data_IF_900035931258
#
_entry.id   IF_900035931258
#
_cell.length_a   1.000
_cell.length_b   1.000
_cell.length_c   1.000
_cell.angle_alpha   90.00
_cell.angle_beta   90.00
_cell.angle_gamma   90.00
#
_symmetry.space_group_name_H-M   'P 1'
#
loop_
_entity.id
_entity.type
_entity.pdbx_description
1 polymer ?
#
# COMPACT_ATOMS: atom_id res chain seq x y z
N UNK A 1 5.58 -7.14 -15.13
CA UNK A 1 5.90 -8.20 -14.67
C UNK A 1 4.98 -8.50 -13.25
N UNK A 2 4.80 -8.02 -12.76
CA UNK A 2 4.15 -8.49 -11.46
C UNK A 2 2.50 -8.72 -11.79
N UNK A 3 2.14 -8.34 -12.52
CA UNK A 3 0.91 -8.69 -13.76
C UNK A 3 0.67 -10.30 -14.44
N UNK A 4 2.15 -10.37 -14.90
CA UNK A 4 2.36 -11.82 -15.03
C UNK A 4 2.75 -12.89 -14.00
N UNK A 5 3.50 -12.50 -13.27
CA UNK A 5 3.33 -13.42 -11.92
C UNK A 5 2.10 -13.76 -11.22
N UNK A 6 1.39 -12.87 -10.93
CA UNK A 6 -0.06 -12.77 -10.45
C UNK A 6 -0.81 -13.90 -11.62
N UNK A 7 -0.80 -14.05 -12.95
CA UNK A 7 -1.63 -14.56 -13.78
C UNK A 7 -1.23 -16.68 -13.71
N UNK A 8 0.23 -16.33 -13.23
CA UNK A 8 0.38 -17.98 -12.84
C UNK A 8 0.44 -18.65 -11.68
N UNK A 9 -0.13 -17.40 -10.86
CA UNK A 9 -0.36 -18.05 -9.82
C UNK A 9 -1.78 -18.74 -9.66
N UNK A 10 -2.56 -17.70 -10.18
CA UNK A 10 -4.30 -17.93 -10.42
C UNK A 10 -4.77 -19.36 -10.79
N UNK A 11 -3.50 -19.77 -12.04
CA UNK A 11 -3.86 -20.57 -13.18
C UNK A 11 -3.58 -21.93 -12.64
N UNK A 12 -3.43 -22.03 -11.48
CA UNK A 12 -2.59 -23.63 -10.70
C UNK A 12 -3.83 -23.58 -10.23
N UNK A 13 -5.10 -22.94 -9.81
CA UNK A 13 -5.83 -23.55 -9.13
C UNK A 13 -6.80 -24.45 -9.86
N UNK A 14 -6.96 -24.45 -11.16
CA UNK A 14 -7.77 -25.40 -12.20
C UNK A 14 -8.06 -26.51 -12.54
N UNK A 15 -6.66 -27.36 -12.39
CA UNK A 15 -6.24 -28.66 -13.09
C UNK A 15 -5.73 -29.28 -11.58
N UNK A 16 -5.95 -30.61 -11.05
CA UNK A 16 -5.43 -31.57 -10.57
C UNK A 16 -4.16 -31.98 -11.66
N UNK A 17 -3.45 -31.39 -12.14
CA UNK A 17 -2.50 -31.62 -13.13
C UNK A 17 -1.23 -31.24 -11.88
N UNK A 18 -0.17 -32.20 -11.68
CA UNK A 18 0.93 -32.11 -11.25
C UNK A 18 1.83 -30.76 -12.06
N UNK A 19 1.73 -29.12 -11.23
CA UNK A 19 1.80 -28.08 -11.21
C UNK A 19 3.26 -27.87 -11.88
N UNK A 20 3.37 -27.36 -13.13
CA UNK A 20 4.51 -27.79 -14.36
C UNK A 20 5.38 -26.58 -13.04
N UNK A 21 6.53 -26.82 -13.33
CA UNK A 21 7.56 -26.57 -12.33
C UNK A 21 8.06 -24.84 -12.05
N UNK A 22 7.27 -24.40 -13.06
CA UNK A 22 6.90 -22.98 -13.24
C UNK A 22 6.29 -22.10 -12.25
N UNK A 23 4.71 -22.63 -12.38
CA UNK A 23 3.67 -22.33 -11.25
C UNK A 23 4.23 -22.12 -10.26
N UNK A 24 4.56 -23.41 -9.24
CA UNK A 24 5.20 -23.42 -7.62
C UNK A 24 6.33 -22.41 -7.80
N UNK A 25 7.45 -22.40 -8.85
CA UNK A 25 8.51 -21.54 -8.47
C UNK A 25 8.01 -20.04 -8.53
N UNK A 26 7.46 -19.65 -9.04
CA UNK A 26 6.24 -18.50 -9.72
C UNK A 26 5.40 -17.46 -8.12
N UNK A 27 4.90 -19.11 -7.36
CA UNK A 27 4.65 -18.93 -6.19
C UNK A 27 5.75 -18.62 -4.68
N UNK A 28 6.82 -19.11 -5.17
CA UNK A 28 7.64 -18.81 -4.18
C UNK A 28 8.66 -17.43 -4.37
N UNK A 29 8.69 -16.97 -5.85
CA UNK A 29 9.27 -15.90 -5.95
C UNK A 29 8.48 -15.00 -5.89
N UNK A 30 7.05 -14.81 -5.56
CA UNK A 30 6.41 -13.87 -5.01
C UNK A 30 6.39 -13.11 -3.86
N UNK A 31 6.51 -14.19 -2.48
CA UNK A 31 7.00 -13.80 -1.25
C UNK A 31 8.18 -13.11 -1.18
N UNK A 32 9.30 -13.62 -1.35
CA UNK A 32 10.78 -12.90 -1.53
C UNK A 32 10.88 -11.44 -2.12
N UNK A 33 9.70 -11.36 -3.40
CA UNK A 33 9.86 -9.67 -3.96
C UNK A 33 8.68 -8.85 -2.70
N UNK A 34 7.72 -9.10 -2.14
CA UNK A 34 7.02 -8.12 -1.67
C UNK A 34 7.95 -6.77 -0.84
N UNK A 35 8.99 -7.54 0.29
CA UNK A 35 9.28 -6.39 0.84
C UNK A 35 10.45 -5.41 -0.08
N UNK A 36 10.46 -5.66 -0.92
CA UNK A 36 11.07 -4.80 -2.26
C UNK A 36 10.03 -3.94 -2.62
N UNK A 37 9.09 -4.59 -3.07
CA UNK A 37 8.33 -3.38 -3.51
C UNK A 37 7.68 -3.00 -2.91
N UNK A 38 7.51 -2.89 -1.78
CA UNK A 38 6.84 -1.96 -1.01
C UNK A 38 8.26 -1.07 -0.76
N UNK A 39 9.43 -1.33 -0.20
CA UNK A 39 10.65 -0.48 0.22
C UNK A 39 11.09 0.34 -1.39
N UNK A 40 11.43 -0.15 -2.16
CA UNK A 40 11.34 0.44 -3.58
C UNK A 40 10.50 0.95 -4.22
N UNK A 41 9.17 0.85 -4.59
CA UNK A 41 8.20 0.98 -5.43
C UNK A 41 6.96 1.76 -4.19
N UNK A 42 6.67 1.31 -3.56
CA UNK A 42 5.40 1.33 -2.55
C UNK A 42 5.57 2.43 -1.62
N UNK A 43 6.67 2.50 -1.27
CA UNK A 43 7.38 3.76 -0.27
C UNK A 43 7.28 5.19 -0.85
N UNK A 44 8.35 5.24 -2.01
CA UNK A 44 8.46 6.23 -2.61
C UNK A 44 7.44 7.05 -3.01
N UNK A 45 6.25 6.16 -3.86
CA UNK A 45 5.27 6.83 -4.41
C UNK A 45 3.87 7.23 -3.23
N UNK A 46 3.93 6.38 -2.28
CA UNK A 46 3.20 7.13 -1.03
C UNK A 46 3.81 7.95 -0.63
N UNK A 47 5.33 8.51 -0.48
CA UNK A 47 5.99 9.63 0.35
C UNK A 47 5.93 10.75 -0.42
N UNK A 48 5.50 10.71 -1.83
CA UNK A 48 5.26 11.77 -2.83
C UNK A 48 3.71 11.67 -2.77
N UNK A 49 2.68 11.35 -2.61
CA UNK A 49 1.45 11.17 -2.11
C UNK A 49 1.32 12.24 -0.97
N UNK A 50 1.73 12.15 0.04
CA UNK A 50 1.61 12.89 1.45
C UNK A 50 2.41 13.80 1.05
N UNK A 51 3.31 13.88 0.49
CA UNK A 51 3.68 15.37 -0.10
C UNK A 51 3.02 16.50 -0.44
N UNK A 52 2.04 15.47 -1.64
CA UNK A 52 1.25 16.35 -2.74
C UNK A 52 -0.09 16.82 -1.84
N UNK A 53 -0.25 15.55 -1.03
CA UNK A 53 -1.81 16.09 -0.24
C UNK A 53 -1.37 16.88 0.75
N UNK A 54 -0.21 17.19 1.08
CA UNK A 54 -0.11 18.49 2.00
C UNK A 54 0.06 19.37 1.51
N UNK A 55 0.99 19.96 0.04
CA UNK A 55 0.22 20.43 -1.11
C UNK A 55 -0.77 21.46 -1.37
N UNK A 56 -1.73 20.47 -1.24
CA UNK A 56 -3.35 20.44 -1.36
C UNK A 56 -3.76 21.78 0.07
N UNK A 57 -3.19 20.83 0.63
CA UNK A 57 -3.61 21.71 2.23
C UNK A 57 -3.38 22.93 2.56
N UNK A 58 -2.29 23.50 2.10
CA UNK A 58 -1.38 25.11 2.27
C UNK A 58 -2.38 25.71 1.58
N UNK A 59 -3.50 26.35 1.98
CA UNK A 59 -3.64 27.74 1.19
C UNK A 59 -2.26 28.71 0.87
N UNK A 60 -2.07 29.61 -0.73
CA UNK A 60 -1.35 30.16 -0.50
C UNK A 60 -1.86 31.68 0.50
N UNK A 61 -1.34 31.64 1.55
CA UNK A 61 -1.62 32.62 2.07
C UNK A 61 -0.70 34.05 1.98
N UNK A 62 0.42 33.59 0.98
CA UNK A 62 1.24 34.20 0.71
C UNK A 62 0.98 35.41 -0.89
N UNK A 63 -0.64 35.14 -1.26
CA UNK A 63 -1.35 36.14 -2.08
C UNK A 63 -1.65 37.36 -1.76
N UNK A 64 -1.79 37.81 0.01
CA UNK A 64 -2.48 38.67 0.48
C UNK A 64 -1.93 39.87 0.27
N UNK A 65 -0.33 39.71 1.10
CA UNK A 65 0.82 40.86 1.16
C UNK A 65 1.06 41.70 -0.48
N UNK A 66 0.41 40.99 -1.52
CA UNK A 66 1.39 42.08 -3.05
C UNK A 66 0.20 42.52 -3.41
N UNK A 67 -1.05 43.11 -2.33
CA UNK A 67 -1.80 43.86 -3.02
C UNK A 67 -1.84 45.82 -2.93
N UNK A 68 -0.51 45.71 -2.50
CA UNK A 68 -0.38 47.52 -2.28
C UNK A 68 1.03 47.86 -3.18
N UNK A 69 0.43 48.27 -4.09
CA UNK A 69 1.08 49.39 -5.45
C UNK A 69 1.46 48.90 -6.13
N UNK A 70 0.99 48.91 -7.35
CA UNK A 70 1.17 49.58 -8.79
C UNK A 70 -0.53 49.53 -9.44
N UNK A 71 -1.31 50.31 -10.18
CA UNK A 71 -2.42 50.45 -10.77
C UNK A 71 -1.48 50.47 -12.24
N UNK A 72 -1.56 49.28 -12.85
CA UNK A 72 -2.20 49.35 -14.68
C UNK A 72 -2.81 48.27 -15.26
N UNK A 73 -3.97 47.78 -15.48
CA UNK A 73 -4.38 47.14 -17.11
C UNK A 73 -3.56 45.88 -17.33
N UNK A 74 -4.05 44.47 -16.68
CA UNK A 74 -3.92 43.49 -17.36
C UNK A 74 -4.85 42.27 -17.15
N UNK A 75 -6.36 42.26 -17.31
CA UNK A 75 -7.14 41.21 -16.20
C UNK A 75 -7.09 39.82 -17.09
N UNK A 76 -6.73 38.98 -17.81
CA UNK A 76 -6.50 37.65 -18.21
C UNK A 76 -5.83 36.61 -16.95
N UNK A 77 -5.43 36.36 -16.40
CA UNK A 77 -4.41 35.79 -15.86
C UNK A 77 -4.56 34.41 -14.23
N UNK A 78 -5.95 35.24 -13.71
CA UNK A 78 -6.18 34.22 -12.75
C UNK A 78 -7.52 33.46 -12.46
N UNK A 79 -7.94 32.99 -14.01
CA UNK A 79 -8.58 31.66 -13.80
C UNK A 79 -7.93 30.37 -14.00
N UNK A 80 -6.82 30.60 -13.93
CA UNK A 80 -6.02 29.18 -14.99
C UNK A 80 -5.59 28.27 -13.32
N UNK A 81 -5.25 28.98 -12.29
CA UNK A 81 -4.82 28.63 -10.83
C UNK A 81 -6.01 27.95 -10.18
N UNK A 82 -7.36 28.34 -10.38
CA UNK A 82 -8.17 27.75 -9.68
C UNK A 82 -8.94 26.39 -10.34
N UNK A 83 -8.19 26.13 -11.91
CA UNK A 83 -8.58 24.91 -12.18
C UNK A 83 -7.37 23.66 -11.74
N UNK A 84 -6.68 23.98 -11.81
CA UNK A 84 -5.58 22.91 -11.22
C UNK A 84 -5.62 22.22 -9.76
N UNK A 85 -6.35 23.15 -8.60
CA UNK A 85 -6.46 22.51 -7.32
C UNK A 85 -7.60 22.01 -7.71
N UNK A 86 -8.66 22.06 -8.57
CA UNK A 86 -9.99 21.10 -8.75
C UNK A 86 -9.83 19.52 -8.90
N UNK A 87 -8.41 20.19 -9.66
CA UNK A 87 -8.16 18.66 -10.33
C UNK A 87 -7.39 17.50 -9.28
N UNK A 88 -6.62 18.58 -8.40
CA UNK A 88 -5.65 17.62 -7.83
C UNK A 88 -6.09 16.86 -6.78
N UNK A 89 -7.07 17.11 -5.96
CA UNK A 89 -7.77 16.29 -4.81
C UNK A 89 -8.47 14.96 -5.30
N UNK A 90 -9.05 14.81 -6.65
CA UNK A 90 -9.76 13.71 -6.90
C UNK A 90 -8.64 13.23 -7.57
N UNK A 91 -7.32 13.38 -7.47
CA UNK A 91 -6.05 12.70 -8.54
C UNK A 91 -5.56 12.18 -7.60
N UNK A 92 -5.46 13.06 -6.20
CA UNK A 92 -4.56 12.29 -5.01
C UNK A 92 -5.54 11.01 -4.57
N UNK A 93 -7.22 11.28 -4.54
CA UNK A 93 -7.87 10.51 -3.72
C UNK A 93 -7.82 8.96 -4.79
N UNK A 94 -7.41 9.43 -5.81
CA UNK A 94 -7.29 8.02 -7.02
C UNK A 94 -5.85 6.77 -6.69
N UNK A 95 -5.23 8.03 -6.12
CA UNK A 95 -4.13 7.50 -6.32
C UNK A 95 -3.44 6.45 -4.87
N UNK A 96 -4.47 7.26 -3.40
CA UNK A 96 -4.97 6.50 -2.53
C UNK A 96 -4.83 5.62 -2.55
N UNK A 97 -6.23 5.35 -3.25
CA UNK A 97 -7.13 4.20 -3.58
C UNK A 97 -5.87 2.87 -4.42
N UNK A 98 -5.41 3.25 -5.36
CA UNK A 98 -4.57 2.70 -6.13
C UNK A 98 -3.64 2.01 -5.28
N UNK A 99 -3.12 2.96 -4.76
CA UNK A 99 -1.47 2.45 -3.32
C UNK A 99 -2.14 1.63 -2.27
N UNK A 100 -3.33 1.65 -2.12
CA UNK A 100 -4.23 0.83 -0.41
C UNK A 100 -4.36 -0.39 -1.22
N UNK A 101 -4.79 -0.42 -2.84
CA UNK A 101 -4.82 -1.59 -3.37
C UNK A 101 -3.84 -2.13 -3.60
N UNK A 102 -2.86 -1.76 -4.21
CA UNK A 102 -1.12 -2.52 -3.94
C UNK A 102 -0.57 -3.02 -2.26
N UNK A 103 -0.94 -2.27 -1.70
CA UNK A 103 -0.77 -3.26 -0.38
C UNK A 103 -1.79 -4.50 0.16
N UNK A 104 -2.80 -4.34 -0.43
CA UNK A 104 -3.53 -5.43 0.13
C UNK A 104 -3.30 -6.63 -0.84
N UNK A 105 -3.36 -6.26 -2.47
CA UNK A 105 -3.03 -7.01 -3.17
C UNK A 105 -1.92 -8.53 -2.63
N UNK A 106 -0.35 -7.75 -2.92
CA UNK A 106 0.57 -8.95 -2.17
C UNK A 106 0.11 -9.63 -0.90
N UNK A 107 -0.50 -8.84 0.31
CA UNK A 107 -1.11 -10.20 1.06
C UNK A 107 -2.54 -10.99 0.96
N UNK A 108 -3.76 -10.48 0.26
CA UNK A 108 -4.30 -11.25 -0.42
C UNK A 108 -3.48 -12.55 -1.23
N UNK A 109 -2.85 -12.19 -1.89
CA UNK A 109 -1.88 -13.06 -2.91
C UNK A 109 -1.28 -14.18 -2.14
N UNK A 110 -0.24 -13.56 -1.35
CA UNK A 110 0.42 -14.55 -0.03
C UNK A 110 -0.65 -15.54 0.81
N UNK A 111 -1.89 -15.01 1.19
CA UNK A 111 -2.87 -15.79 1.82
C UNK A 111 -3.24 -16.83 0.93
N UNK A 112 -3.84 -16.77 0.13
CA UNK A 112 -4.27 -17.46 -1.07
C UNK A 112 -3.16 -18.69 -1.83
N UNK A 113 -2.09 -17.88 -1.67
CA UNK A 113 -1.26 -19.07 -2.04
C UNK A 113 -0.97 -19.78 -0.94
N UNK A 114 -0.96 -19.63 0.72
CA UNK A 114 -0.99 -20.55 1.65
C UNK A 114 -2.06 -20.79 1.46
N UNK A 115 -3.60 -20.73 1.47
CA UNK A 115 -4.31 -21.99 1.56
C UNK A 115 -4.05 -23.12 0.21
N UNK A 116 -3.52 -22.30 -0.81
CA UNK A 116 -3.49 -23.77 -1.73
C UNK A 116 -2.27 -24.76 -1.64
N UNK A 117 -1.24 -24.00 -0.60
CA UNK A 117 -0.75 -24.77 -0.26
C UNK A 117 -0.69 -25.86 0.77
N UNK A 118 -1.91 -25.77 1.80
CA UNK A 118 -2.86 -25.94 2.99
C UNK A 118 -1.88 -25.60 4.13
N UNK A 119 -0.85 -24.15 4.13
CA UNK A 119 0.27 -23.72 4.85
C UNK A 119 -0.46 -22.94 5.38
N UNK A 120 0.14 -21.90 6.32
CA UNK A 120 0.61 -20.95 6.60
C UNK A 120 0.88 -19.71 5.54
N UNK A 121 0.59 -18.21 5.61
CA UNK A 121 1.40 -17.47 5.17
C UNK A 121 2.81 -17.42 5.41
N UNK A 122 3.44 -17.14 6.90
CA UNK A 122 4.36 -17.37 7.23
C UNK A 122 5.61 -18.65 6.57
N UNK A 123 4.53 -19.57 7.03
CA UNK A 123 4.98 -20.92 6.86
C UNK A 123 5.64 -21.14 5.01
N UNK A 124 5.00 -20.50 3.96
CA UNK A 124 5.34 -20.36 2.98
C UNK A 124 5.99 -19.50 2.56
N UNK A 125 6.05 -18.12 3.46
CA UNK A 125 7.20 -17.58 3.05
C UNK A 125 8.72 -18.01 3.30
N UNK A 126 8.71 -18.69 4.81
CA UNK A 126 9.97 -19.92 5.00
C UNK A 126 10.32 -20.83 3.76
N UNK A 127 9.40 -21.61 3.47
CA UNK A 127 9.86 -22.30 2.36
C UNK A 127 10.05 -21.44 0.85
N UNK A 128 10.03 -20.25 0.47
CA UNK A 128 9.88 -19.59 -0.54
C UNK A 128 11.53 -19.11 -0.42
N UNK A 129 11.88 -18.40 0.65
CA UNK A 129 13.45 -18.19 0.74
C UNK A 129 14.03 -19.51 1.04
N UNK A 130 13.70 -20.88 1.94
CA UNK A 130 14.77 -22.12 1.63
C UNK A 130 14.89 -22.10 0.01
N UNK A 131 14.30 -22.34 -0.34
CA UNK A 131 14.11 -22.25 -1.84
C UNK A 131 14.89 -21.81 -2.79
N UNK A 132 15.74 -20.86 -2.41
CA UNK A 132 16.79 -19.81 -3.00
C UNK A 132 16.22 -19.93 -4.29
N UNK A 133 15.39 -19.22 -4.88
CA UNK A 133 15.11 -19.14 -6.25
C UNK A 133 16.24 -18.69 -7.52
N UNK A 134 16.69 -19.29 -8.23
CA UNK A 134 17.79 -18.42 -9.21
C UNK A 134 18.18 -17.23 -9.78
N UNK A 135 16.44 -16.38 -9.84
CA UNK A 135 16.49 -15.27 -10.12
C UNK A 135 17.19 -14.22 -8.77
N UNK A 136 17.20 -14.78 -7.61
CA UNK A 136 18.02 -14.01 -6.46
C UNK A 136 19.28 -13.67 -7.19
N UNK A 137 19.56 -13.75 -7.95
CA UNK A 137 21.31 -13.10 -8.96
C UNK A 137 21.32 -12.04 -9.18
N UNK A 138 19.81 -11.68 -10.11
CA UNK A 138 19.69 -11.07 -10.45
C UNK A 138 19.00 -9.40 -9.39
N UNK A 139 18.26 -9.84 -8.32
CA UNK A 139 17.55 -8.88 -7.27
C UNK A 139 18.68 -9.24 -6.24
N UNK A 140 19.13 -10.13 -5.73
CA UNK A 140 20.19 -10.13 -4.39
C UNK A 140 21.39 -9.28 -4.82
N UNK A 141 21.64 -8.91 -5.57
CA UNK A 141 23.16 -7.58 -5.74
C UNK A 141 22.65 -6.27 -5.53
N UNK A 142 21.19 -5.92 -5.21
CA UNK A 142 20.89 -5.12 -4.16
C UNK A 142 20.61 -5.17 -2.95
N UNK A 143 20.46 -6.95 -2.39
CA UNK A 143 20.00 -7.24 -1.24
C UNK A 143 20.98 -7.13 0.03
N UNK A 144 22.25 -7.17 -0.50
CA UNK A 144 23.46 -6.83 0.13
C UNK A 144 23.85 -5.67 1.63
N UNK A 145 22.81 -5.44 1.64
CA UNK A 145 23.10 -3.56 2.36
C UNK A 145 22.02 -3.58 3.57
N UNK A 146 20.66 -4.60 4.00
CA UNK A 146 20.26 -4.39 5.07
C UNK A 146 21.44 -5.51 6.00
N UNK A 147 22.21 -4.37 7.21
CA UNK A 147 22.75 -5.16 7.85
C UNK A 147 22.23 -6.77 8.28
N UNK A 148 22.82 -7.75 8.27
CA UNK A 148 22.37 -8.88 8.89
C UNK A 148 21.97 -8.68 10.30
N UNK A 149 21.19 -8.48 10.94
CA UNK A 149 20.55 -8.16 12.20
C UNK A 149 21.05 -9.06 13.01
N UNK A 150 20.90 -9.23 14.43
CA UNK A 150 20.77 -10.28 15.15
C UNK A 150 20.53 -11.93 14.82
N UNK A 151 21.09 -13.03 15.11
CA UNK A 151 21.14 -14.44 14.65
C UNK A 151 19.12 -14.85 15.15
N UNK A 152 18.58 -13.66 15.15
CA UNK A 152 16.99 -13.79 15.78
C UNK A 152 16.29 -13.33 14.29
N UNK A 153 16.48 -12.78 13.39
CA UNK A 153 16.37 -12.46 11.90
C UNK A 153 16.49 -13.95 10.98
N UNK A 154 16.81 -14.79 11.26
CA UNK A 154 17.21 -16.15 10.84
C UNK A 154 15.96 -16.82 11.13
N UNK A 155 15.05 -16.87 12.46
CA UNK A 155 13.86 -17.36 12.40
C UNK A 155 12.63 -16.88 11.25
N UNK A 156 11.97 -18.34 10.94
CA UNK A 156 10.81 -17.94 10.14
C UNK A 156 9.81 -16.74 10.97
N UNK A 157 9.71 -16.61 11.91
CA UNK A 157 8.56 -16.01 12.16
C UNK A 157 9.39 -14.66 12.32
N UNK A 158 10.32 -14.34 12.57
CA UNK A 158 11.46 -13.20 12.72
C UNK A 158 11.60 -12.49 11.02
N UNK A 159 11.27 -13.31 10.01
CA UNK A 159 11.49 -12.64 8.70
C UNK A 159 10.18 -12.71 8.15
N UNK A 160 9.14 -13.47 8.81
CA UNK A 160 7.40 -12.76 8.59
C UNK A 160 7.41 -11.20 8.99
N UNK A 161 7.80 -11.18 10.53
CA UNK A 161 7.66 -9.89 11.20
C UNK A 161 8.29 -8.83 10.11
N UNK A 162 9.53 -9.09 9.78
CA UNK A 162 9.95 -8.44 8.69
C UNK A 162 9.58 -8.02 7.55
N UNK A 163 8.72 -8.90 6.69
CA UNK A 163 7.69 -8.68 5.61
C UNK A 163 6.46 -7.87 5.78
N UNK A 164 5.86 -8.09 7.21
CA UNK A 164 5.04 -7.22 7.68
C UNK A 164 5.39 -5.65 8.07
N UNK A 165 6.55 -5.76 8.73
CA UNK A 165 7.06 -4.24 8.85
C UNK A 165 7.16 -3.60 7.97
N UNK A 166 7.73 -4.00 6.19
CA UNK A 166 8.05 -3.29 5.22
C UNK A 166 6.55 -3.01 4.25
N UNK A 167 5.72 -3.59 4.93
CA UNK A 167 4.41 -2.87 4.49
C UNK A 167 3.56 -2.19 4.96
N UNK A 168 4.24 -2.23 6.39
CA UNK A 168 3.12 -1.39 7.40
C UNK A 168 4.30 0.34 7.34
N UNK A 169 5.66 -0.08 6.71
CA UNK A 169 6.37 1.44 6.46
C UNK A 169 5.52 2.06 5.37
N UNK A 170 5.24 1.37 4.09
CA UNK A 170 4.73 2.34 2.65
C UNK A 170 3.30 2.66 3.53
N UNK A 171 2.64 1.48 4.09
CA UNK A 171 1.47 1.76 4.97
C UNK A 171 1.28 3.36 5.35
N UNK A 172 2.35 3.47 5.92
CA UNK A 172 2.79 5.16 7.46
C UNK A 172 2.24 6.46 6.39
N UNK A 173 2.43 6.17 5.22
CA UNK A 173 2.69 6.96 4.33
C UNK A 173 1.55 7.48 3.76
N UNK A 174 0.94 5.99 3.29
CA UNK A 174 -0.66 6.31 2.93
C UNK A 174 -1.61 6.64 4.24
N UNK A 175 -1.24 6.30 4.98
CA UNK A 175 -1.72 7.10 6.53
C UNK A 175 -1.95 8.45 6.31
N UNK A 176 -0.50 9.10 6.52
CA UNK A 176 -0.39 10.05 6.34
C UNK A 176 -0.59 11.50 5.30
N UNK A 177 -0.87 10.26 3.86
CA UNK A 177 -2.15 11.14 2.51
C UNK A 177 -3.13 11.12 2.86
N UNK A 178 -3.65 10.18 3.81
CA UNK A 178 -5.62 9.50 3.88
C UNK A 178 -5.58 11.09 5.05
N UNK A 179 -5.03 11.44 6.07
CA UNK A 179 -4.82 12.17 7.44
C UNK A 179 -4.70 13.68 6.68
N UNK A 180 -3.98 13.65 5.89
CA UNK A 180 -4.02 15.15 4.86
C UNK A 180 -5.06 15.45 4.26
N UNK A 181 -5.40 14.28 3.63
CA UNK A 181 -6.95 14.67 2.37
C UNK A 181 -8.24 14.96 3.39
N UNK A 182 -7.98 13.87 4.45
CA UNK A 182 -9.57 13.89 5.84
C UNK A 182 -9.38 15.47 5.98
N UNK A 183 -8.86 16.11 6.35
CA UNK A 183 -8.27 17.38 7.15
C UNK A 183 -8.51 18.74 6.01
N UNK A 184 -8.04 18.11 5.06
CA UNK A 184 -8.76 19.21 3.48
C UNK A 184 -9.84 19.57 3.61
N UNK A 185 -10.28 20.88 3.90
CA UNK A 185 -11.34 21.61 4.47
C UNK A 185 -12.16 21.76 2.72
N UNK A 186 -12.91 21.33 2.59
CA UNK A 186 -13.59 21.15 1.11
C UNK A 186 -14.51 22.61 1.26
N UNK A 187 -14.60 23.22 0.26
CA UNK A 187 -15.07 24.79 0.43
C UNK A 187 -16.68 24.18 0.53
N UNK A 188 -17.05 25.35 1.54
CA UNK A 188 -18.74 24.85 2.04
C UNK A 188 -19.56 25.27 0.98
N UNK A 189 -19.34 26.38 -0.57
CA UNK A 189 -19.85 26.88 -1.13
C UNK A 189 -20.00 26.10 -2.55
N UNK A 190 -19.27 24.86 -2.51
CA UNK A 190 -19.35 24.03 -3.94
C UNK A 190 -21.12 23.48 -3.94
N UNK A 191 -21.59 23.90 -5.04
CA UNK A 191 -23.11 23.72 -4.77
C UNK A 191 -22.88 22.03 -5.13
N UNK A 192 -24.46 21.39 -3.82
CA UNK A 192 -24.98 20.36 -4.00
C UNK A 192 -24.72 19.15 -4.95
N UNK A 193 -24.31 18.66 -5.62
CA UNK A 193 -23.83 17.87 -6.16
C UNK A 193 -24.73 16.80 -6.83
N UNK A 194 -26.29 17.17 -6.23
CA UNK A 194 -27.38 16.24 -6.03
C UNK A 194 -28.62 16.76 -7.03
N UNK A 195 -28.33 17.67 -7.69
CA UNK A 195 -29.13 18.15 -9.15
C UNK A 195 -28.53 17.49 -10.27
N UNK A 196 -29.55 16.60 -10.87
CA UNK A 196 -29.69 16.21 -11.95
C UNK A 196 -29.72 16.90 -13.09
N UNK A 197 -28.77 17.95 -13.57
CA UNK A 197 -29.21 18.59 -14.99
C UNK A 197 -29.50 17.79 -16.05
N UNK A 198 -30.91 17.96 -16.12
CA UNK A 198 -31.72 17.88 -17.26
C UNK A 198 -31.84 18.76 -18.21
N UNK A 199 -30.32 19.01 -18.79
CA UNK A 199 -30.18 20.33 -19.87
C UNK A 199 -29.45 19.70 -21.32
N UNK A 200 -30.31 19.47 -21.97
CA UNK A 200 -29.83 18.81 -23.50
C UNK A 200 -29.79 19.67 -24.16
N UNK A 201 -28.34 20.50 -23.79
CA UNK A 201 -27.63 21.51 -24.53
C UNK A 201 -26.23 20.62 -24.87
N UNK A 202 -26.16 20.03 -26.06
CA UNK A 202 -25.32 19.48 -26.61
C UNK A 202 -23.69 20.53 -27.13
N UNK A 203 -22.84 20.71 -25.84
CA UNK A 203 -21.89 21.38 -25.52
C UNK A 203 -20.87 21.13 -24.96
N UNK A 204 -19.96 19.91 -24.59
CA UNK A 204 -18.53 20.41 -24.52
C UNK A 204 -17.69 20.42 -22.97
N UNK A 205 -18.83 20.71 -21.34
CA UNK A 205 -18.32 20.26 -20.28
C UNK A 205 -18.05 19.14 -19.76
N UNK A 206 -16.78 18.45 -20.37
CA UNK A 206 -16.27 17.13 -19.10
C UNK A 206 -16.05 17.08 -17.70
N UNK A 207 -16.50 18.22 -16.90
CA UNK A 207 -16.43 18.53 -16.01
C UNK A 207 -17.61 18.03 -14.77
N UNK A 208 -17.22 16.37 -14.36
CA UNK A 208 -18.60 16.06 -13.36
C UNK A 208 -17.87 14.54 -13.27
N UNK A 209 -16.63 14.12 -13.35
CA UNK A 209 -16.83 12.67 -12.94
C UNK A 209 -15.55 12.42 -12.16
N UNK A 210 -15.37 12.52 -11.33
CA UNK A 210 -14.33 12.84 -10.22
C UNK A 210 -15.32 12.90 -9.03
N UNK A 211 -16.11 13.87 -8.55
CA UNK A 211 -16.85 14.11 -7.62
C UNK A 211 -16.70 13.23 -6.30
N UNK A 212 -17.43 11.92 -6.96
CA UNK A 212 -17.33 10.85 -6.10
C UNK A 212 -16.60 10.28 -5.70
N UNK A 213 -15.12 10.60 -5.78
CA UNK A 213 -14.15 10.45 -5.34
C UNK A 213 -13.36 11.07 -4.14
N UNK A 214 -13.50 12.43 -4.32
CA UNK A 214 -13.92 13.36 -3.22
C UNK A 214 -14.75 13.00 -1.91
N UNK A 215 -16.00 12.80 -2.40
CA UNK A 215 -17.00 11.91 -1.27
C UNK A 215 -16.72 10.64 -0.78
N UNK A 216 -15.72 10.22 -1.03
CA UNK A 216 -15.66 8.93 -0.79
C UNK A 216 -14.75 9.16 0.37
N UNK A 217 -13.43 10.22 0.11
CA UNK A 217 -12.38 10.31 1.28
C UNK A 217 -13.81 10.59 2.29
N UNK A 218 -14.65 11.72 2.39
CA UNK A 218 -15.54 11.92 3.08
C UNK A 218 -17.28 11.21 3.49
N UNK A 219 -16.90 9.92 2.81
CA UNK A 219 -18.09 9.38 3.41
C UNK A 219 -18.14 8.11 4.48
N UNK A 220 -19.15 8.38 5.10
CA UNK A 220 -19.19 8.12 6.50
C UNK A 220 -18.52 6.35 7.06
N UNK A 221 -18.68 5.77 5.44
CA UNK A 221 -18.28 4.16 5.96
C UNK A 221 -16.69 4.35 5.97
N UNK A 222 -15.92 4.90 5.04
CA UNK A 222 -14.36 5.25 5.09
C UNK A 222 -14.05 6.17 5.83
N UNK A 223 -14.71 6.65 6.43
CA UNK A 223 -13.86 7.87 7.43
C UNK A 223 -14.40 7.06 9.37
N UNK A 224 -15.31 6.17 9.48
CA UNK A 224 -15.50 5.88 10.50
C UNK A 224 -14.60 4.45 10.53
N UNK A 225 -13.74 3.86 9.63
CA UNK A 225 -13.21 2.57 9.59
C UNK A 225 -11.85 3.65 9.75
N UNK A 226 -11.26 4.72 9.26
CA UNK A 226 -10.36 5.32 9.24
C UNK A 226 -10.04 5.86 10.58
N UNK A 227 -11.34 6.16 11.46
CA UNK A 227 -11.34 7.12 12.40
C UNK A 227 -11.22 5.93 14.02
N UNK A 228 -12.01 4.52 13.42
CA UNK A 228 -10.90 3.28 14.63
C UNK A 228 -9.96 2.84 14.67
N UNK A 229 -9.75 3.04 13.00
CA UNK A 229 -7.82 3.02 13.09
C UNK A 229 -6.76 4.07 14.04
N UNK A 230 -7.25 4.99 13.73
CA UNK A 230 -6.45 6.00 14.17
C UNK A 230 -6.66 6.18 15.89
N UNK A 231 -7.58 5.52 16.25
CA UNK A 231 -8.43 5.75 18.06
C UNK A 231 -7.79 4.52 17.99
N UNK A 232 -7.21 3.43 17.57
CA UNK A 232 -6.88 2.18 17.99
C UNK A 232 -5.16 2.77 17.96
N UNK A 233 -4.54 2.90 17.07
CA UNK A 233 -2.60 3.26 16.69
C UNK A 233 -2.70 4.80 16.47
N UNK A 234 -2.84 5.46 17.41
CA UNK A 234 -2.94 7.08 17.50
C UNK A 234 -1.30 7.70 17.10
N UNK A 235 -0.26 6.88 17.57
CA UNK A 235 1.04 7.03 17.02
C UNK A 235 1.52 5.81 16.11
N UNK A 236 1.00 6.01 15.07
CA UNK A 236 1.14 4.65 14.18
C UNK A 236 3.30 4.58 13.70
N UNK A 237 3.92 5.45 13.46
CA UNK A 237 4.96 5.65 13.42
C UNK A 237 6.05 5.32 14.69
N UNK A 238 5.63 5.92 15.68
CA UNK A 238 6.45 5.08 16.91
C UNK A 238 5.76 3.48 17.21
N UNK A 239 4.71 2.89 16.57
CA UNK A 239 4.28 1.90 16.99
C UNK A 239 4.71 0.74 16.08
N UNK A 240 5.13 1.52 15.13
CA UNK A 240 6.09 0.57 14.07
C UNK A 240 7.74 0.85 14.47
N UNK A 241 8.05 1.50 14.86
CA UNK A 241 9.11 2.07 15.53
C UNK A 241 9.47 0.87 16.91
N UNK A 242 8.88 1.36 17.57
CA UNK A 242 8.94 -0.61 18.53
C UNK A 242 8.65 -1.61 18.26
N UNK A 243 7.85 -1.80 17.63
CA UNK A 243 8.00 -3.05 16.96
C UNK A 243 8.57 -3.59 16.06
N UNK A 244 9.82 -2.15 15.14
CA UNK A 244 10.81 -3.05 14.90
C UNK A 244 12.46 -2.74 15.56
N UNK A 245 12.07 -2.07 16.90
CA UNK A 245 13.25 -2.18 17.64
C UNK A 245 13.06 -3.59 18.90
N UNK A 246 11.87 -3.60 19.00
CA UNK A 246 11.66 -5.30 20.18
C UNK A 246 12.85 -6.03 19.37
N UNK A 247 12.58 -6.54 18.46
CA UNK A 247 13.31 -7.31 17.67
C UNK A 247 14.79 -7.38 17.46
N UNK A 248 15.13 -6.04 17.47
CA UNK A 248 16.68 -6.04 18.37
C UNK A 248 16.97 -5.67 19.21
N UNK A 249 16.40 -5.54 20.49
CA UNK A 249 16.57 -5.57 21.87
C UNK A 249 16.61 -6.71 22.44
N UNK A 250 15.56 -7.49 22.45
CA UNK A 250 15.18 -9.38 22.94
C UNK A 250 16.50 -9.76 22.97
N UNK A 251 17.37 -9.71 21.65
CA UNK A 251 18.40 -10.44 21.72
C UNK A 251 19.56 -9.97 22.00
N UNK A 252 19.56 -9.01 22.68
CA UNK A 252 21.05 -8.13 23.63
C UNK A 252 20.69 -8.60 24.86
N UNK A 253 19.11 -9.16 25.11
CA UNK A 253 19.26 -9.07 27.24
C UNK A 253 19.97 -10.60 27.12
N UNK A 254 19.51 -11.50 26.30
CA UNK A 254 20.23 -12.96 26.67
C UNK A 254 21.55 -13.24 26.79
N UNK A 255 22.19 -12.19 25.88
CA UNK A 255 23.05 -12.63 26.17
C UNK A 255 24.62 -11.93 27.16
N UNK A 256 24.04 -11.43 28.09
CA UNK A 256 24.24 -10.53 29.54
C UNK A 256 24.02 -11.76 30.78
N UNK A 257 24.16 -13.44 30.81
CA UNK A 257 24.21 -13.49 32.28
C UNK A 257 25.03 -15.48 31.69
N UNK A 258 25.94 -14.96 30.80
CA UNK A 258 27.29 -16.08 31.09
C UNK A 258 28.41 -15.86 30.65
N UNK A 259 29.01 -14.37 32.12
CA UNK A 259 30.36 -14.49 32.02
C UNK A 259 30.17 -13.85 33.45
N UNK A 260 30.66 -14.60 34.05
CA UNK A 260 31.43 -14.79 35.39
C UNK A 260 32.16 -15.88 35.45
N UNK A 261 33.52 -15.67 36.00
CA UNK A 261 34.28 -16.89 36.19
C UNK A 261 35.54 -17.20 35.03
N UNK A 262 36.66 -16.03 34.84
CA UNK A 262 38.17 -16.34 34.84
C UNK A 262 38.96 -14.92 35.11
N UNK A 263 39.41 -15.69 36.86
CA UNK A 263 40.33 -15.51 37.49
C UNK A 263 41.71 -15.22 36.99
N UNK A 264 42.53 -14.06 36.88
CA UNK A 264 43.81 -14.03 37.12
C UNK A 264 44.84 -12.99 36.67
N UNK A 265 45.30 -12.61 38.28
CA UNK A 265 46.47 -11.56 38.72
C UNK A 265 47.18 -11.23 37.64
N UNK A 266 47.61 -9.97 37.57
CA UNK A 266 48.78 -9.54 38.41
C UNK A 266 49.16 -7.86 38.04
N UNK A 267 49.06 -6.66 39.01
CA UNK A 267 50.26 -5.60 39.10
C UNK A 267 50.48 -4.84 37.62
N UNK A 268 50.50 -3.74 37.88
CA UNK A 268 50.62 -2.59 38.90
C UNK A 268 50.43 -1.17 38.42
N UNK A 269 50.54 -0.61 39.60
CA UNK A 269 50.22 1.24 40.15
C UNK A 269 50.40 2.37 38.62
N UNK A 270 49.41 2.93 38.63
CA UNK A 270 49.45 4.92 39.17
C UNK A 270 48.44 5.35 39.30
N UNK A 271 48.17 6.08 40.19
CA UNK A 271 46.69 6.69 40.56
C UNK A 271 46.75 7.87 40.12
N UNK A 272 45.47 8.84 39.52
CA UNK A 272 44.83 9.90 40.11
C UNK A 272 43.22 10.54 39.84
N UNK A 273 43.02 10.67 40.66
CA UNK A 273 41.83 11.48 40.45
C UNK A 273 40.23 11.13 39.82
N UNK A 274 39.62 10.18 40.97
CA UNK A 274 37.93 9.99 41.52
C UNK A 274 36.73 11.64 41.90
N UNK A 275 36.52 11.51 40.42
CA UNK A 275 35.42 12.27 40.68
C UNK A 275 34.22 11.81 40.56
N UNK A 276 33.58 11.43 41.71
CA UNK A 276 32.28 10.30 41.98
C UNK A 276 30.92 10.85 41.05
N UNK A 277 30.99 10.38 40.04
CA UNK A 277 29.63 10.46 39.31
C UNK A 277 29.28 8.87 39.27
N UNK A 278 28.75 8.60 40.52
CA UNK A 278 27.76 7.94 41.08
C UNK A 278 26.24 8.64 41.00
N UNK A 279 26.16 9.27 39.75
CA UNK A 279 24.91 9.67 39.08
C UNK A 279 23.55 8.72 39.20
N UNK A 280 22.90 8.56 40.14
CA UNK A 280 21.73 7.55 40.29
C UNK A 280 20.46 8.05 39.64
N UNK A 281 21.29 6.62 38.06
CA UNK A 281 20.03 6.40 37.13
C UNK A 281 18.83 5.67 38.24
N UNK A 282 17.79 6.35 38.78
CA UNK A 282 16.66 6.06 39.09
C UNK A 282 15.93 5.65 38.01
N UNK A 283 15.94 4.46 38.06
CA UNK A 283 15.19 3.01 37.26
C UNK A 283 14.00 3.15 37.83
N UNK A 284 13.35 4.32 38.12
CA UNK A 284 12.24 4.85 38.94
C UNK A 284 11.18 4.92 37.42
N UNK A 285 10.90 4.20 36.65
CA UNK A 285 9.93 4.47 35.43
C UNK A 285 10.38 3.39 34.36
N UNK A 286 10.71 2.44 34.21
CA UNK A 286 10.26 1.33 33.12
C UNK A 286 8.28 1.29 33.10
N UNK A 287 8.22 2.28 32.66
CA UNK A 287 7.01 1.98 31.95
C UNK A 287 6.30 1.08 31.15
N UNK A 288 5.69 0.24 31.70
CA UNK A 288 5.75 -1.10 30.78
C UNK A 288 5.54 -0.84 29.30
N UNK A 289 6.40 -0.91 28.54
CA UNK A 289 6.32 -0.13 27.06
C UNK A 289 5.34 -1.73 26.89
N UNK A 290 3.55 -1.23 26.12
CA UNK A 290 2.92 -2.34 25.89
C UNK A 290 3.78 -2.80 24.76
N UNK A 291 3.99 -3.86 24.42
CA UNK A 291 4.45 -4.81 23.90
C UNK A 291 3.69 -4.51 22.70
N UNK A 292 4.04 -4.02 21.40
CA UNK A 292 3.03 -3.80 20.19
C UNK A 292 3.05 -5.08 19.14
N UNK A 293 1.80 -5.60 19.34
CA UNK A 293 1.09 -6.86 18.75
C UNK A 293 1.64 -6.30 17.39
N UNK A 294 2.46 -6.50 16.49
CA UNK A 294 2.55 -6.72 14.86
C UNK A 294 1.77 -7.02 13.72
N UNK A 295 1.13 -8.24 14.30
CA UNK A 295 0.04 -9.18 13.45
C UNK A 295 -1.33 -8.34 13.88
N UNK A 296 -1.38 -7.83 14.43
CA UNK A 296 -2.51 -7.02 14.55
C UNK A 296 -2.16 -5.72 14.12
N UNK A 297 -1.40 -4.99 14.36
CA UNK A 297 -1.45 -3.65 13.70
C UNK A 297 -1.33 -3.82 12.33
N UNK A 298 -0.71 -4.46 11.52
CA UNK A 298 -0.52 -5.55 10.21
C UNK A 298 -1.65 -5.76 9.47
N UNK A 299 -2.87 -6.60 10.40
CA UNK A 299 -4.30 -6.96 10.09
C UNK A 299 -5.00 -5.82 10.31
N UNK A 300 -4.98 -5.13 10.60
CA UNK A 300 -5.96 -3.44 11.22
C UNK A 300 -5.56 -2.60 9.63
N UNK A 301 -4.46 -2.88 9.59
CA UNK A 301 -4.28 -1.60 8.56
C UNK A 301 -4.48 -1.88 7.24
N UNK A 302 -4.40 -3.40 6.58
CA UNK A 302 -5.16 -3.62 5.54
C UNK A 302 -6.72 -4.23 5.42
N UNK A 303 -6.87 -3.81 7.17
CA UNK A 303 -8.37 -3.99 6.99
C UNK A 303 -8.83 -2.51 6.29
N UNK A 304 -8.60 -1.61 7.05
CA UNK A 304 -8.65 -0.15 6.64
C UNK A 304 -7.89 -0.32 4.92
N UNK A 305 -7.02 -0.30 4.36
CA UNK A 305 -6.71 -0.17 2.98
C UNK A 305 -7.76 -0.95 2.11
N UNK A 306 -8.39 -2.73 2.97
CA UNK A 306 -9.39 -2.86 1.81
C UNK A 306 -10.76 -2.19 2.01
N UNK A 307 -11.25 -1.61 3.26
CA UNK A 307 -12.43 -0.95 3.43
C UNK A 307 -12.04 0.46 2.17
N UNK A 308 -11.53 0.58 1.94
CA UNK A 308 -10.94 1.95 1.02
C UNK A 308 -11.21 1.54 -0.37
N UNK A 309 -10.14 0.59 -0.72
CA UNK A 309 -10.42 -0.50 -1.89
C UNK A 309 -12.05 -0.62 -2.21
N UNK A 310 -12.75 -1.28 -1.14
CA UNK A 310 -14.06 -1.96 -1.57
C UNK A 310 -15.04 -0.04 -1.42
N UNK A 311 -14.87 0.91 -1.10
CA UNK A 311 -15.54 1.97 -1.03
C UNK A 311 -15.03 2.52 -2.81
N UNK A 312 -14.26 2.44 -3.27
CA UNK A 312 -13.35 3.09 -4.57
C UNK A 312 -13.71 1.76 -5.56
N UNK A 313 -14.98 1.27 -6.20
CA UNK A 313 -14.69 0.36 -6.88
C UNK A 313 -14.27 1.13 -8.26
N UNK A 314 -12.51 0.49 -8.15
CA UNK A 314 -11.98 1.43 -9.34
C UNK A 314 -12.53 0.90 -10.69
N UNK A 315 -12.58 2.34 -11.31
CA UNK A 315 -13.14 2.12 -12.55
C UNK A 315 -12.44 0.75 -13.26
N UNK A 316 -14.16 0.01 -13.57
CA UNK A 316 -13.48 -1.37 -14.08
C UNK A 316 -12.65 -1.11 -15.53
N UNK A 317 -11.22 -1.23 -15.60
CA UNK A 317 -10.62 -1.19 -16.83
C UNK A 317 -11.70 -1.79 -17.85
N UNK A 318 -11.22 -1.68 -19.28
CA UNK A 318 -11.90 -2.89 -20.11
C UNK A 318 -10.69 -3.36 -21.05
N UNK A 319 -10.66 -4.80 -20.61
CA UNK A 319 -10.14 -5.98 -20.81
C UNK A 319 -8.67 -5.88 -22.21
N UNK A 320 -10.06 -4.91 -23.51
CA UNK A 320 -9.12 -4.78 -24.61
C UNK A 320 -7.83 -3.90 -24.15
N UNK A 321 -6.33 -4.53 -24.66
CA UNK A 321 -5.38 -3.76 -24.12
C UNK A 321 -5.51 -2.32 -25.28
N UNK A 322 -6.00 -2.58 -26.27
CA UNK A 322 -5.81 -1.62 -27.34
C UNK A 322 -6.83 -0.18 -26.99
N UNK A 323 -7.75 -0.57 -25.69
CA UNK A 323 -8.43 0.50 -26.16
C UNK A 323 -8.21 1.71 -25.32
N UNK A 324 -8.02 2.27 -26.35
CA UNK A 324 -7.41 4.07 -26.74
C UNK A 324 -8.98 4.82 -25.76
N UNK A 325 -10.24 4.83 -26.27
CA UNK A 325 -11.20 5.16 -26.16
C UNK A 325 -12.05 4.27 -24.54
N UNK A 326 -11.40 4.77 -23.72
CA UNK A 326 -12.61 4.50 -22.87
C UNK A 326 -13.91 5.14 -22.67
N UNK A 327 -14.28 5.09 -23.51
CA UNK A 327 -15.39 5.72 -24.51
C UNK A 327 -16.42 6.61 -23.60
N UNK A 328 -16.21 7.36 -23.24
CA UNK A 328 -17.41 7.81 -21.58
C UNK A 328 -17.43 6.92 -20.87
N UNK A 329 -17.15 5.45 -20.85
CA UNK A 329 -17.86 4.14 -19.86
C UNK A 329 -17.43 4.62 -18.45
N UNK A 330 -18.93 5.71 -18.04
CA UNK A 330 -19.01 5.07 -16.40
C UNK A 330 -18.89 3.72 -16.05
N UNK A 331 -18.53 3.38 -14.80
CA UNK A 331 -18.46 2.34 -14.72
C UNK A 331 -20.06 1.56 -14.90
N UNK A 332 -20.68 2.16 -14.55
CA UNK A 332 -22.07 1.66 -15.14
C UNK A 332 -22.03 0.81 -16.66
N UNK A 333 -21.12 1.73 -17.21
CA UNK A 333 -21.35 1.21 -18.32
C UNK A 333 -20.52 0.15 -19.01
N UNK A 334 -19.25 0.18 -18.60
CA UNK A 334 -18.51 -1.12 -18.37
C UNK A 334 -19.01 -2.46 -17.46
N UNK A 335 -19.83 -2.16 -16.49
CA UNK A 335 -20.94 -2.89 -15.86
C UNK A 335 -22.09 -4.29 -16.61
N UNK A 336 -22.08 -3.02 -17.80
CA UNK A 336 -23.18 -3.94 -18.38
C UNK A 336 -22.86 -5.24 -19.41
N UNK A 337 -21.39 -4.75 -19.78
CA UNK A 337 -21.14 -5.77 -21.03
C UNK A 337 -19.67 -6.34 -20.14
N UNK A 338 -20.41 -7.63 -20.07
CA UNK A 338 -19.62 -8.85 -19.71
C UNK A 338 -19.41 -9.75 -20.46
N UNK A 339 -18.23 -11.17 -21.11
CA UNK A 339 -18.30 -12.06 -21.50
C UNK A 339 -19.27 -13.12 -21.18
N UNK A 340 -19.95 -13.51 -21.67
CA UNK A 340 -21.04 -14.69 -20.80
C UNK A 340 -20.34 -15.75 -20.26
N UNK A 341 -19.04 -15.86 -20.92
CA UNK A 341 -18.24 -17.51 -20.61
C UNK A 341 -17.37 -16.95 -19.04
N UNK A 342 -16.18 -16.16 -19.19
CA UNK A 342 -15.53 -15.75 -17.74
C UNK A 342 -15.64 -14.36 -17.35
N UNK A 343 -16.88 -13.62 -17.89
CA UNK A 343 -17.77 -12.34 -16.76
C UNK A 343 -16.42 -10.84 -17.18
N UNK A 344 -15.13 -11.11 -17.90
CA UNK A 344 -14.46 -10.27 -18.35
C UNK A 344 -15.39 -9.20 -18.72
N UNK A 345 -15.29 -8.17 -18.69
CA UNK A 345 -15.52 -6.31 -19.03
C UNK A 345 -15.15 -5.68 -20.19
N UNK A 346 -15.71 -5.04 -20.55
CA UNK A 346 -15.38 -4.45 -21.89
C UNK A 346 -16.25 -3.32 -22.03
N UNK A 347 -15.64 -2.17 -22.44
CA UNK A 347 -16.28 -0.93 -22.10
C UNK A 347 -17.31 -0.65 -23.48
N UNK A 348 -17.32 -1.68 -24.68
CA UNK A 348 -17.86 -2.06 -25.54
C UNK A 348 -17.58 -3.09 -26.21
N UNK A 349 -19.04 -3.35 -26.87
CA UNK A 349 -18.62 -4.39 -28.06
C UNK A 349 -17.81 -4.96 -28.93
N UNK A 350 -17.59 -3.39 -29.47
CA UNK A 350 -16.55 -3.29 -30.37
C UNK A 350 -14.67 -3.66 -29.44
N UNK A 351 -14.47 -2.98 -28.55
CA UNK A 351 -13.99 -3.24 -27.71
C UNK A 351 -13.29 -5.11 -27.66
N UNK A 352 -14.76 -5.83 -27.29
CA UNK A 352 -14.51 -7.03 -26.68
C UNK A 352 -14.51 -7.88 -28.36
N UNK A 353 -14.99 -7.56 -29.45
CA UNK A 353 -14.71 -8.13 -30.63
C UNK A 353 -13.31 -7.91 -31.31
N UNK A 354 -12.35 -6.48 -31.21
CA UNK A 354 -11.52 -6.45 -31.33
C UNK A 354 -10.52 -6.91 -29.93
N UNK A 355 -10.47 -7.60 -29.15
CA UNK A 355 -10.16 -8.67 -28.16
C UNK A 355 -10.25 -9.94 -28.61
N UNK A 356 -11.39 -10.65 -29.36
CA UNK A 356 -12.28 -11.76 -29.06
C UNK A 356 -10.86 -12.51 -29.87
N UNK A 357 -10.09 -12.92 -30.65
CA UNK A 357 -9.04 -13.31 -31.08
C UNK A 357 -7.81 -14.17 -29.74
N UNK A 358 -7.30 -12.67 -29.23
CA UNK A 358 -6.69 -13.17 -27.97
C UNK A 358 -7.65 -13.77 -26.61
N UNK A 359 -8.85 -13.17 -26.28
CA UNK A 359 -9.27 -13.89 -25.36
C UNK A 359 -10.28 -15.06 -25.48
N UNK A 360 -10.79 -15.48 -26.44
CA UNK A 360 -11.65 -16.88 -27.13
C UNK A 360 -10.59 -17.74 -25.96
N UNK A 361 -9.19 -17.70 -26.26
CA UNK A 361 -8.22 -18.65 -25.58
C UNK A 361 -8.43 -18.93 -24.28
N UNK A 362 -8.43 -17.98 -23.83
CA UNK A 362 -7.90 -17.52 -22.42
C UNK A 362 -9.64 -18.19 -21.57
N UNK A 363 -10.37 -17.54 -22.26
CA UNK A 363 -11.92 -17.49 -22.18
C UNK A 363 -12.40 -18.94 -22.27
N UNK A 364 -12.16 -19.62 -22.60
CA UNK A 364 -12.29 -21.14 -23.09
C UNK A 364 -11.47 -22.07 -21.67
N UNK A 365 -10.50 -21.59 -20.98
CA UNK A 365 -9.81 -22.11 -20.42
C UNK A 365 -9.97 -22.06 -19.17
N UNK A 366 -10.52 -20.51 -18.42
CA UNK A 366 -11.48 -20.10 -17.53
C UNK A 366 -12.64 -20.82 -17.35
N UNK A 367 -13.54 -21.06 -17.91
CA UNK A 367 -14.48 -21.47 -18.40
C UNK A 367 -14.43 -23.27 -18.20
N UNK A 368 -13.56 -23.77 -18.80
CA UNK A 368 -13.50 -25.29 -18.34
C UNK A 368 -12.90 -25.59 -16.78
N UNK A 369 -12.04 -24.60 -16.72
CA UNK A 369 -11.98 -24.54 -15.09
C UNK A 369 -12.63 -24.10 -13.77
N UNK A 370 -14.28 -23.79 -14.37
CA UNK A 370 -14.90 -23.10 -13.53
C UNK A 370 -14.71 -21.96 -13.10
N UNK A 371 -13.63 -21.16 -13.77
CA UNK A 371 -12.92 -20.34 -12.97
C UNK A 371 -14.08 -18.81 -13.80
N UNK A 372 -14.32 -17.66 -13.06
CA UNK A 372 -15.05 -16.10 -13.91
C UNK A 372 -14.25 -15.31 -13.31
N UNK A 373 -13.79 -14.61 -14.24
CA UNK A 373 -12.84 -13.04 -13.88
C UNK A 373 -13.50 -12.24 -12.61
N UNK A 374 -12.44 -12.27 -11.45
CA UNK A 374 -13.01 -12.07 -10.33
C UNK A 374 -13.94 -10.54 -10.64
N UNK A 375 -14.50 -9.23 -9.76
CA UNK A 375 -15.27 -8.41 -9.89
C UNK A 375 -13.95 -7.38 -9.35
#
# INVERSE_FOLDING_TARGET
MAAACLRSAGNAQALQEPASCDSELAARCFSAAVPWIARDLLEPAAAALSKLAREVQQPSENAADNTASSSSSSSSSQTSQQSTQQQLMPSSALLVVVLARSLVLPADSQEAAAAAAGSTPAQLFAVSIMAKPTFRKRWVERFHRAPLGSRQHHSVPGQWQQWQLALLAAFQHLHSAISSLAHAKLPADAPAAGVPCKSKSSSSGRCGKWSYLVDLVGSSTSLSTWQAFESKWPDLPQAIIAAGGASNVAAQTTTAVVATTTTTTTSSSSSSSSTDLSRVVSSSGLQHVEQVDVDQLHTDALELCRALVAAVPLPVVCNNPNCESLEGASEAAAASKMCAGCHCRYCSAACQAADWRRHRRACKGMVAAGQKCRR
#
